data_IF_341403728091
#
_entry.id   IF_341403728091
#
_cell.length_a   1.000
_cell.length_b   1.000
_cell.length_c   1.000
_cell.angle_alpha   90.00
_cell.angle_beta   90.00
_cell.angle_gamma   90.00
#
_symmetry.space_group_name_H-M   'P 1'
#
loop_
_entity.id
_entity.type
_entity.pdbx_description
1 polymer ?
#
# COMPACT_ATOMS: atom_id res chain seq x y z
N UNK A 1 -9.79 4.13 -21.70
CA UNK A 1 -8.43 4.20 -21.13
C UNK A 1 -8.15 5.45 -19.89
N UNK A 2 -6.78 4.67 -19.20
CA UNK A 2 -6.47 5.75 -18.06
C UNK A 2 -5.69 6.97 -19.02
N UNK A 3 -5.32 7.80 -18.50
CA UNK A 3 -5.13 8.97 -18.51
C UNK A 3 -3.81 9.37 -17.87
N UNK A 4 -2.84 9.30 -18.26
CA UNK A 4 -1.44 9.55 -17.52
C UNK A 4 -0.47 10.89 -18.39
N UNK A 5 0.62 11.38 -17.74
CA UNK A 5 1.31 12.53 -18.12
C UNK A 5 2.42 12.10 -17.46
N UNK A 6 3.37 12.87 -18.29
CA UNK A 6 5.33 13.25 -17.75
C UNK A 6 4.67 14.53 -16.59
N UNK A 7 6.10 14.45 -16.14
CA UNK A 7 5.95 15.09 -15.18
C UNK A 7 7.43 16.06 -14.55
N UNK A 8 7.65 17.22 -14.25
CA UNK A 8 9.04 17.54 -13.68
C UNK A 8 8.99 17.14 -12.08
N UNK A 9 9.39 16.42 -11.97
CA UNK A 9 9.59 16.01 -10.24
C UNK A 9 10.51 16.82 -9.85
N UNK A 10 9.96 17.10 -8.36
CA UNK A 10 10.98 17.65 -7.11
C UNK A 10 11.63 16.39 -6.59
N UNK A 11 13.22 16.24 -7.00
CA UNK A 11 13.79 15.53 -6.06
C UNK A 11 15.02 15.38 -5.90
N UNK A 12 15.38 15.00 -4.46
CA UNK A 12 16.85 15.24 -3.77
C UNK A 12 18.02 14.80 -4.83
N UNK A 13 18.99 15.61 -4.71
CA UNK A 13 20.45 15.28 -5.37
C UNK A 13 20.58 13.78 -5.03
N UNK A 14 21.67 13.10 -5.92
CA UNK A 14 21.69 12.01 -5.85
C UNK A 14 22.89 11.66 -4.38
N UNK A 15 23.49 12.57 -3.82
CA UNK A 15 24.64 12.18 -2.84
C UNK A 15 23.49 12.26 -1.37
N UNK A 16 22.57 12.84 -1.10
CA UNK A 16 21.62 13.00 0.05
C UNK A 16 20.46 11.88 -0.53
N UNK A 17 20.16 11.43 -1.32
CA UNK A 17 18.75 10.70 -1.64
C UNK A 17 18.35 9.40 -0.37
N UNK A 18 19.21 9.01 -0.27
CA UNK A 18 19.33 8.02 1.22
C UNK A 18 18.84 8.68 2.53
N UNK A 19 19.34 9.67 2.80
CA UNK A 19 18.97 10.34 3.82
C UNK A 19 17.47 11.33 3.78
N UNK A 20 17.10 11.32 2.28
CA UNK A 20 15.82 12.17 1.96
C UNK A 20 14.90 10.98 1.81
N UNK A 21 15.17 10.09 1.34
CA UNK A 21 14.20 8.30 0.86
C UNK A 21 13.32 8.02 2.33
N UNK A 22 12.07 7.99 2.64
CA UNK A 22 11.56 7.66 4.13
C UNK A 22 10.64 6.84 3.47
N UNK A 23 10.36 5.50 4.55
CA UNK A 23 9.06 4.80 4.50
C UNK A 23 7.71 5.28 4.21
N UNK A 24 6.20 5.42 3.77
CA UNK A 24 4.99 5.57 4.01
C UNK A 24 4.90 6.24 5.61
N UNK A 25 3.55 7.18 5.44
CA UNK A 25 3.92 8.16 6.40
C UNK A 25 3.01 6.82 7.46
N UNK A 26 1.96 6.24 6.92
CA UNK A 26 1.04 5.52 7.51
C UNK A 26 1.77 3.80 7.95
N UNK A 27 2.69 3.44 7.49
CA UNK A 27 3.75 2.57 8.40
C UNK A 27 4.82 2.15 9.79
N UNK A 28 4.53 4.07 10.11
CA UNK A 28 5.28 4.29 11.17
C UNK A 28 3.99 5.11 12.29
N UNK A 29 4.42 5.18 13.53
CA UNK A 29 3.81 6.00 14.46
C UNK A 29 4.69 6.66 14.89
N UNK A 30 4.38 8.31 15.70
CA UNK A 30 4.71 9.30 15.64
C UNK A 30 6.43 9.56 16.74
N UNK A 31 6.27 8.41 17.27
CA UNK A 31 7.05 7.85 18.51
C UNK A 31 8.44 7.13 17.33
N UNK A 32 8.00 6.49 16.60
CA UNK A 32 8.87 5.41 16.12
C UNK A 32 9.61 6.23 14.67
N UNK A 33 8.63 7.25 14.04
CA UNK A 33 8.79 8.13 12.66
C UNK A 33 10.48 9.27 13.79
N UNK A 34 9.45 9.49 15.08
CA UNK A 34 10.83 10.48 15.57
C UNK A 34 12.50 9.81 15.71
N UNK A 35 12.07 8.93 15.96
CA UNK A 35 13.22 7.74 16.37
C UNK A 35 14.42 7.87 14.69
N UNK A 36 13.51 7.52 14.08
CA UNK A 36 13.98 6.89 12.33
C UNK A 36 14.35 8.24 11.79
N UNK A 37 14.07 9.41 11.90
CA UNK A 37 13.79 10.56 10.96
C UNK A 37 15.37 11.05 11.29
N UNK A 38 16.57 11.20 10.29
CA UNK A 38 17.63 12.00 10.49
C UNK A 38 16.99 13.15 9.75
N UNK A 39 18.29 14.32 9.74
CA UNK A 39 18.11 15.62 9.45
C UNK A 39 17.24 16.52 8.03
N UNK A 40 17.75 15.36 7.23
CA UNK A 40 16.76 15.60 6.12
C UNK A 40 15.58 14.46 5.62
N UNK A 41 15.19 13.51 6.74
CA UNK A 41 14.43 13.08 6.27
C UNK A 41 13.11 12.96 5.71
N UNK A 42 12.49 12.76 4.72
CA UNK A 42 10.89 12.97 4.33
C UNK A 42 9.99 13.33 5.37
N UNK A 43 10.27 12.10 6.76
CA UNK A 43 9.38 12.49 7.55
C UNK A 43 9.30 13.59 8.54
N UNK A 44 9.73 14.74 7.99
CA UNK A 44 10.02 15.65 8.65
C UNK A 44 8.48 16.68 7.91
N UNK A 45 8.49 16.24 6.82
CA UNK A 45 7.42 16.90 5.96
C UNK A 45 6.01 16.05 5.59
N UNK A 46 6.04 14.43 6.02
CA UNK A 46 5.19 14.14 5.73
C UNK A 46 4.81 13.24 7.12
N UNK A 47 5.29 13.57 8.27
CA UNK A 47 4.90 13.41 9.72
C UNK A 47 5.37 14.67 10.80
N UNK A 48 4.98 15.80 10.33
CA UNK A 48 5.99 17.00 10.62
C UNK A 48 6.00 16.99 12.48
N UNK A 49 4.73 16.65 12.58
CA UNK A 49 4.07 16.88 13.92
C UNK A 49 5.81 15.99 15.27
N UNK A 50 6.75 15.29 14.57
CA UNK A 50 7.97 14.73 14.89
C UNK A 50 8.63 15.69 15.46
N UNK A 51 8.81 16.99 14.35
CA UNK A 51 9.39 18.30 15.07
C UNK A 51 9.16 18.79 16.51
N UNK A 52 7.80 18.67 16.85
CA UNK A 52 7.53 19.59 18.06
C UNK A 52 8.06 18.07 19.42
N UNK A 53 8.24 19.06 20.57
CA UNK A 53 8.90 18.60 21.89
C UNK A 53 8.00 19.13 23.01
N UNK A 54 6.97 18.70 23.57
CA UNK A 54 6.26 17.25 23.28
C UNK A 54 6.05 16.80 21.50
N UNK A 55 5.77 15.85 20.98
CA UNK A 55 4.97 15.41 19.84
C UNK A 55 4.15 15.84 19.83
N UNK A 56 3.12 16.78 19.07
CA UNK A 56 1.64 17.00 18.19
C UNK A 56 1.14 16.14 18.15
N UNK A 57 -0.58 16.29 18.49
CA UNK A 57 -1.50 15.57 17.51
C UNK A 57 -1.13 15.68 16.20
N UNK A 58 -0.84 14.54 15.13
CA UNK A 58 -1.23 14.76 13.89
C UNK A 58 -1.85 15.78 12.85
N UNK A 59 -2.84 15.81 13.59
CA UNK A 59 -4.20 17.10 13.27
C UNK A 59 -4.22 18.26 13.12
N UNK A 60 -3.08 18.70 14.21
CA UNK A 60 -2.80 20.16 14.86
C UNK A 60 -2.15 21.07 13.44
N UNK A 61 -3.08 22.53 13.74
CA UNK A 61 -2.77 23.14 12.79
C UNK A 61 -1.42 23.76 12.80
N UNK A 62 -0.69 23.36 13.54
CA UNK A 62 0.63 23.96 13.87
C UNK A 62 1.70 22.76 12.92
N UNK A 63 1.18 21.60 13.14
CA UNK A 63 1.46 20.44 12.23
C UNK A 63 1.59 20.75 11.10
N UNK A 64 0.16 20.86 10.53
CA UNK A 64 0.68 21.42 9.18
C UNK A 64 1.21 22.57 8.21
N UNK A 65 1.50 23.39 9.03
CA UNK A 65 2.05 24.54 9.31
C UNK A 65 3.70 24.22 9.01
N UNK A 66 3.96 23.20 9.71
CA UNK A 66 5.31 23.07 9.94
C UNK A 66 5.94 22.05 8.42
N UNK A 67 4.91 21.78 8.11
CA UNK A 67 4.61 20.65 6.76
C UNK A 67 5.05 21.77 5.39
N UNK A 68 4.50 22.84 5.68
CA UNK A 68 4.62 23.34 4.39
C UNK A 68 6.04 24.11 4.61
N UNK A 69 6.63 24.68 5.76
CA UNK A 69 8.32 25.53 6.55
C UNK A 69 9.16 24.56 5.59
N UNK A 70 8.99 23.55 5.97
CA UNK A 70 9.81 22.15 5.90
C UNK A 70 9.74 21.89 4.25
N UNK A 71 9.00 21.86 3.68
CA UNK A 71 9.02 21.68 2.26
C UNK A 71 9.50 22.83 1.59
N UNK A 72 9.39 23.70 1.47
CA UNK A 72 9.64 25.06 1.29
C UNK A 72 11.15 25.27 1.70
N UNK A 73 11.46 25.04 2.58
CA UNK A 73 13.22 25.16 3.15
C UNK A 73 13.88 24.41 2.53
N UNK A 74 12.97 22.95 2.55
CA UNK A 74 14.09 21.76 1.69
C UNK A 74 14.57 22.73 0.73
N UNK A 75 13.74 23.22 -0.58
CA UNK A 75 13.58 23.51 -1.86
C UNK A 75 14.57 24.46 -1.74
N UNK A 76 14.51 25.42 -0.65
CA UNK A 76 16.00 26.46 -0.88
C UNK A 76 17.21 26.22 -0.56
N UNK A 77 16.61 24.82 0.04
CA UNK A 77 18.22 24.58 1.18
C UNK A 77 19.06 23.90 -0.25
N UNK A 78 18.17 23.23 -1.73
CA UNK A 78 18.72 22.21 -2.55
C UNK A 78 18.01 21.03 -1.82
N UNK A 79 17.87 20.83 -0.97
CA UNK A 79 17.86 19.40 -0.81
C UNK A 79 16.84 18.71 -1.47
N UNK A 80 15.71 19.38 -2.01
CA UNK A 80 15.04 19.18 -3.19
C UNK A 80 14.71 20.01 -4.56
N UNK A 81 15.49 19.36 -5.31
CA UNK A 81 15.46 20.58 -6.80
C UNK A 81 14.51 19.82 -7.71
N UNK A 82 13.81 20.66 -8.32
CA UNK A 82 12.75 20.27 -9.50
C UNK A 82 13.40 20.41 -10.64
N UNK A 83 13.06 18.76 -11.31
CA UNK A 83 13.54 18.75 -12.98
C UNK A 83 13.19 19.53 -13.97
N UNK A 84 14.17 19.34 -15.04
CA UNK A 84 14.00 20.79 -16.04
C UNK A 84 13.19 20.43 -16.95
N UNK A 85 12.67 19.61 -17.12
CA UNK A 85 10.99 19.42 -17.27
C UNK A 85 10.54 18.36 -17.54
N UNK A 86 9.29 17.95 -17.95
CA UNK A 86 8.30 16.86 -17.54
C UNK A 86 8.99 15.36 -18.05
N UNK A 87 9.11 14.46 -17.42
CA UNK A 87 9.45 13.06 -17.61
C UNK A 87 8.68 12.09 -17.09
N UNK A 88 8.90 10.58 -17.19
CA UNK A 88 8.64 9.37 -16.55
C UNK A 88 9.80 9.04 -16.33
N UNK A 89 9.54 8.03 -15.05
CA UNK A 89 10.57 7.59 -14.25
C UNK A 89 10.79 6.35 -14.07
N UNK A 90 11.74 5.32 -14.24
CA UNK A 90 11.47 4.02 -13.72
C UNK A 90 11.81 4.15 -12.18
N UNK A 91 11.08 2.90 -11.16
CA UNK A 91 11.71 2.84 -9.99
C UNK A 91 11.29 1.18 -10.00
N UNK A 92 12.54 1.00 -8.95
CA UNK A 92 12.61 -0.61 -9.05
C UNK A 92 12.78 -0.75 -7.27
N UNK A 93 12.11 -1.88 -7.38
CA UNK A 93 12.37 -2.41 -5.77
C UNK A 93 13.09 -3.84 -5.75
N UNK A 94 13.74 -4.38 -4.80
CA UNK A 94 14.30 -5.26 -4.89
C UNK A 94 14.18 -5.85 -3.00
N UNK A 95 13.41 -7.07 -3.17
CA UNK A 95 13.32 -7.49 -1.51
C UNK A 95 13.54 -9.50 -2.26
N UNK A 96 14.27 -10.12 -1.35
CA UNK A 96 14.63 -11.39 -1.30
C UNK A 96 14.73 -11.70 -2.95
N UNK A 97 15.56 -11.17 -3.15
CA UNK A 97 16.18 -11.10 -4.42
C UNK A 97 15.21 -10.90 -5.89
N UNK A 98 14.23 -10.91 -5.78
CA UNK A 98 13.00 -10.58 -6.32
C UNK A 98 13.04 -8.78 -6.73
N UNK A 99 13.31 -8.35 -7.79
CA UNK A 99 12.72 -7.00 -8.48
C UNK A 99 11.71 -6.99 -9.11
N UNK A 100 10.65 -5.72 -8.46
CA UNK A 100 9.83 -5.17 -9.40
C UNK A 100 9.77 -3.65 -9.81
N UNK A 101 9.60 -3.56 -11.38
CA UNK A 101 9.35 -2.34 -11.98
C UNK A 101 8.66 -2.03 -12.06
N UNK A 102 8.19 -0.36 -11.78
CA UNK A 102 7.09 0.31 -11.97
C UNK A 102 7.60 1.85 -12.30
N UNK A 103 6.78 2.04 -13.16
CA UNK A 103 6.58 3.25 -13.89
C UNK A 103 5.77 4.60 -13.11
N UNK A 104 6.72 5.48 -12.86
CA UNK A 104 6.37 6.71 -12.17
C UNK A 104 6.16 7.66 -13.22
N UNK A 105 4.61 8.38 -12.81
CA UNK A 105 4.13 8.85 -13.51
C UNK A 105 2.80 9.85 -12.99
N UNK A 106 2.22 10.85 -13.75
CA UNK A 106 1.43 11.75 -12.97
C UNK A 106 -0.05 10.63 -13.67
N UNK A 107 -1.21 10.28 -13.01
CA UNK A 107 -2.87 9.53 -13.46
C UNK A 107 -3.85 11.15 -12.97
N UNK A 108 -4.68 10.90 -14.10
CA UNK A 108 -5.98 11.30 -14.07
C UNK A 108 -6.72 11.64 -13.05
N UNK A 109 -7.05 12.71 -12.14
CA UNK A 109 -8.14 12.16 -11.22
C UNK A 109 -9.77 12.30 -11.65
N UNK A 110 -9.97 12.08 -12.93
CA UNK A 110 -11.69 12.36 -12.85
C UNK A 110 -11.50 10.48 -13.48
N UNK A 111 -9.98 9.85 -13.75
CA UNK A 111 -10.49 8.23 -13.82
C UNK A 111 -10.35 7.81 -12.70
N UNK A 112 -10.39 8.33 -11.34
CA UNK A 112 -10.36 7.54 -10.18
C UNK A 112 -12.17 7.71 -9.88
N UNK A 113 -13.02 8.88 -10.34
CA UNK A 113 -14.41 8.98 -10.38
C UNK A 113 -15.25 8.49 -11.25
N UNK A 114 -14.15 8.38 -12.55
CA UNK A 114 -15.01 7.77 -13.92
C UNK A 114 -15.02 5.84 -13.86
N UNK A 115 -13.91 5.57 -12.50
CA UNK A 115 -14.05 3.91 -11.88
C UNK A 115 -12.51 3.32 -13.39
N UNK A 116 -12.07 4.24 -13.81
CA UNK A 116 -10.60 3.43 -14.59
C UNK A 116 -9.55 3.15 -13.74
N UNK A 117 -9.58 4.12 -12.71
CA UNK A 117 -8.43 4.06 -11.37
C UNK A 117 -9.64 2.72 -10.29
N UNK A 118 -9.70 1.86 -10.37
CA UNK A 118 -10.44 0.66 -9.21
C UNK A 118 -9.60 0.38 -8.03
N UNK A 119 -10.49 0.66 -7.17
CA UNK A 119 -10.34 0.12 -5.70
C UNK A 119 -10.96 -1.19 -4.98
N UNK A 120 -10.18 -1.60 -4.67
CA UNK A 120 -11.13 -3.21 -3.81
C UNK A 120 -10.84 -2.74 -2.34
N UNK A 121 -10.83 -1.43 -1.56
CA UNK A 121 -10.89 -1.03 -0.39
C UNK A 121 -11.50 -0.02 0.25
N UNK A 122 -12.73 0.35 0.69
CA UNK A 122 -13.29 1.61 1.02
C UNK A 122 -12.41 2.26 2.23
N UNK A 123 -12.40 3.70 1.97
CA UNK A 123 -11.34 4.52 2.87
C UNK A 123 -12.24 5.41 4.06
N UNK A 124 -11.38 5.46 4.31
CA UNK A 124 -12.10 6.25 6.24
C UNK A 124 -11.66 7.45 6.20
N UNK A 125 -13.36 8.60 6.14
CA UNK A 125 -13.30 9.65 6.15
C UNK A 125 -12.17 10.15 6.61
N UNK A 126 -11.88 10.29 8.36
CA UNK A 126 -10.75 11.06 8.59
C UNK A 126 -9.57 10.93 8.20
N UNK A 127 -9.04 9.68 7.54
CA UNK A 127 -7.42 9.70 6.60
C UNK A 127 -7.42 10.25 5.68
N UNK A 128 -8.76 10.40 4.79
CA UNK A 128 -8.76 10.76 3.61
C UNK A 128 -8.81 12.43 3.85
N UNK A 129 -9.52 13.07 4.44
CA UNK A 129 -9.68 14.44 4.69
C UNK A 129 -8.53 14.92 5.24
N UNK A 130 -7.45 14.37 6.42
CA UNK A 130 -5.97 14.89 6.68
C UNK A 130 -5.38 14.64 5.26
N UNK A 131 -5.46 13.60 4.65
CA UNK A 131 -4.06 13.88 3.28
C UNK A 131 -4.73 14.77 2.22
N UNK A 132 -5.75 15.18 2.21
CA UNK A 132 -6.58 16.29 1.17
C UNK A 132 -5.78 17.71 2.18
N UNK A 133 -5.68 17.94 3.84
CA UNK A 133 -5.41 19.07 4.06
C UNK A 133 -4.07 18.82 3.33
N UNK A 134 -2.85 18.04 3.52
CA UNK A 134 -1.73 17.80 3.47
C UNK A 134 -1.55 18.22 1.73
N UNK A 135 -2.20 17.72 1.06
CA UNK A 135 -2.16 18.10 -0.71
C UNK A 135 -2.46 19.50 -0.44
N UNK A 136 -3.28 20.18 -0.23
CA UNK A 136 -3.80 21.57 -0.65
C UNK A 136 -2.59 22.70 0.25
N UNK A 137 -2.19 22.38 1.40
CA UNK A 137 -1.63 23.21 2.10
C UNK A 137 -0.15 22.94 1.40
N UNK A 138 0.21 21.75 1.02
CA UNK A 138 1.72 22.03 0.31
C UNK A 138 1.59 21.89 -1.04
N UNK A 139 0.24 21.75 -1.92
CA UNK A 139 0.52 22.28 -3.08
C UNK A 139 0.87 21.36 -3.84
N UNK A 140 1.22 19.82 -3.16
CA UNK A 140 1.46 19.07 -4.14
C UNK A 140 1.14 17.63 -3.29
N UNK A 141 1.86 16.85 -4.55
CA UNK A 141 1.35 15.08 -4.09
C UNK A 141 3.15 14.78 -3.43
N UNK A 142 3.36 14.63 -2.01
CA UNK A 142 4.53 14.23 -1.40
C UNK A 142 4.78 12.96 -1.96
N UNK A 143 3.94 11.64 -1.35
CA UNK A 143 3.65 10.54 -1.28
C UNK A 143 3.10 10.02 -3.08
N UNK A 144 4.08 9.16 -2.98
CA UNK A 144 3.33 7.93 -4.60
C UNK A 144 2.21 7.39 -4.00
N UNK A 145 0.96 7.41 -5.29
CA UNK A 145 0.20 5.89 -5.03
C UNK A 145 0.81 4.42 -5.59
N UNK A 146 0.66 3.79 -4.99
CA UNK A 146 0.72 2.51 -5.69
C UNK A 146 0.08 1.53 -6.00
N UNK A 147 -0.23 1.77 -7.59
CA UNK A 147 -0.74 1.38 -8.52
C UNK A 147 -0.55 0.16 -9.72
N UNK A 148 -1.31 -1.19 -9.78
CA UNK A 148 -1.16 -1.96 -10.54
C UNK A 148 -2.10 -1.65 -12.10
N UNK A 149 -1.42 -2.68 -13.00
CA UNK A 149 -2.34 -2.34 -14.39
C UNK A 149 -1.69 -3.86 -15.18
N UNK A 150 -2.89 -4.29 -16.23
CA UNK A 150 -2.62 -5.44 -16.88
C UNK A 150 -1.48 -5.67 -17.62
N UNK A 151 -0.64 -6.28 -17.79
CA UNK A 151 0.77 -6.47 -18.38
C UNK A 151 0.43 -5.77 -19.59
N UNK A 152 1.43 -5.36 -20.41
CA UNK A 152 1.68 -4.93 -21.75
C UNK A 152 3.52 -4.66 -21.83
N UNK A 153 3.21 -5.69 -23.29
CA UNK A 153 4.82 -6.21 -23.21
C UNK A 153 5.75 -4.77 -24.45
N UNK A 154 4.92 -3.86 -24.52
CA UNK A 154 5.19 -2.50 -25.03
C UNK A 154 5.72 -1.85 -24.09
N UNK A 155 5.16 -1.49 -23.18
CA UNK A 155 5.80 -0.68 -21.56
C UNK A 155 7.04 -1.50 -20.84
N UNK A 156 7.05 -2.84 -20.73
CA UNK A 156 8.26 -3.58 -20.25
C UNK A 156 9.37 -3.95 -20.97
N UNK A 157 9.34 -3.84 -22.64
CA UNK A 157 10.40 -3.35 -23.32
C UNK A 157 11.19 -2.00 -23.25
N UNK A 158 10.14 -1.07 -22.32
CA UNK A 158 10.50 0.73 -22.25
C UNK A 158 11.55 0.36 -21.16
N UNK A 159 10.68 -0.38 -20.17
CA UNK A 159 11.44 -0.41 -19.02
C UNK A 159 12.53 -1.32 -18.81
N UNK A 160 12.70 -2.79 -19.75
CA UNK A 160 14.28 -3.21 -19.66
C UNK A 160 14.93 -2.27 -20.50
N UNK A 161 14.70 -1.65 -21.68
CA UNK A 161 15.94 -0.62 -22.35
C UNK A 161 16.57 0.19 -21.21
N UNK A 162 15.45 1.22 -20.52
CA UNK A 162 15.59 2.09 -19.58
C UNK A 162 16.55 1.57 -18.25
N UNK A 163 16.43 0.45 -17.86
CA UNK A 163 17.14 0.01 -17.03
C UNK A 163 18.62 -0.80 -17.48
N UNK A 164 18.57 -1.14 -18.56
CA UNK A 164 20.08 -1.60 -18.95
C UNK A 164 21.25 -0.11 -18.79
N UNK A 165 20.77 0.61 -18.37
CA UNK A 165 21.59 2.20 -18.17
C UNK A 165 21.76 2.06 -16.66
N UNK A 166 22.78 2.78 -16.00
CA UNK A 166 23.24 3.32 -14.68
C UNK A 166 21.81 4.24 -14.35
N UNK A 167 21.73 3.38 -12.80
CA UNK A 167 20.70 4.60 -12.48
C UNK A 167 21.06 5.19 -11.96
N UNK A 168 20.35 6.60 -11.41
CA UNK A 168 20.00 7.94 -10.71
C UNK A 168 19.93 7.87 -9.44
N UNK A 169 19.69 6.76 -9.27
CA UNK A 169 19.75 6.82 -7.29
C UNK A 169 19.39 4.81 -7.88
N UNK A 170 20.10 4.58 -6.50
CA UNK A 170 20.80 3.34 -6.46
C UNK A 170 21.15 3.03 -4.77
N UNK A 171 20.48 2.27 -3.80
CA UNK A 171 20.82 2.54 -2.49
C UNK A 171 20.01 0.77 -1.56
N UNK A 172 19.99 0.72 -0.56
CA UNK A 172 19.89 -0.37 0.66
C UNK A 172 19.11 0.21 1.38
N UNK A 173 18.17 -0.07 1.98
CA UNK A 173 17.14 0.93 3.00
C UNK A 173 17.13 -0.41 4.54
N UNK A 174 16.96 0.45 5.00
CA UNK A 174 17.11 -0.61 6.74
C UNK A 174 16.79 -1.71 6.92
N UNK A 175 16.00 -1.82 6.04
CA UNK A 175 15.28 -3.60 6.03
C UNK A 175 15.93 -4.26 4.99
N UNK A 176 16.76 -3.71 4.31
CA UNK A 176 17.59 -4.53 3.66
C UNK A 176 17.16 -4.96 2.36
N UNK A 177 15.79 -3.98 1.43
CA UNK A 177 15.77 -4.09 0.65
C UNK A 177 16.31 -3.02 -0.42
N UNK A 178 16.67 -3.26 -2.07
CA UNK A 178 17.15 -2.64 -2.87
C UNK A 178 16.36 -1.38 -3.46
N UNK A 179 16.45 -0.23 -3.74
CA UNK A 179 15.64 0.53 -4.28
C UNK A 179 16.73 1.28 -5.43
N UNK A 180 15.56 1.37 -6.83
CA UNK A 180 16.99 1.93 -8.04
C UNK A 180 16.06 2.85 -8.72
N UNK A 181 16.68 3.81 -9.55
CA UNK A 181 15.42 5.13 -9.98
C UNK A 181 16.00 5.37 -11.17
N UNK A 182 15.71 5.54 -12.61
CA UNK A 182 15.73 5.59 -13.58
C UNK A 182 15.43 7.08 -13.98
N UNK A 183 15.78 8.02 -14.87
CA UNK A 183 15.20 9.03 -15.48
C UNK A 183 14.72 9.02 -16.97
N UNK A 184 13.37 9.08 -17.71
CA UNK A 184 13.38 8.55 -19.08
C UNK A 184 12.77 10.20 -19.02
N UNK A 185 13.74 10.74 -20.17
CA UNK A 185 13.62 11.98 -20.64
C UNK A 185 14.05 12.13 -22.43
N UNK A 186 13.74 11.14 -22.88
CA UNK A 186 13.70 10.80 -24.44
C UNK A 186 12.24 11.51 -24.98
N UNK A 187 11.76 12.61 -25.63
CA UNK A 187 11.05 12.60 -25.98
C UNK A 187 9.89 11.70 -26.83
N UNK A 188 10.76 11.17 -27.68
CA UNK A 188 10.04 9.62 -28.24
C UNK A 188 9.47 8.87 -27.48
N UNK A 189 10.46 8.70 -26.23
CA UNK A 189 10.12 7.60 -25.42
C UNK A 189 8.94 7.94 -24.85
N UNK A 190 8.84 9.38 -24.20
CA UNK A 190 7.53 9.48 -23.61
C UNK A 190 6.36 9.83 -24.03
N UNK A 191 6.20 10.33 -25.52
CA UNK A 191 5.16 10.20 -26.30
C UNK A 191 4.57 8.72 -26.47
N UNK A 192 5.57 8.13 -26.51
CA UNK A 192 4.81 6.46 -26.84
C UNK A 192 4.63 5.73 -25.38
N UNK A 193 5.27 6.48 -24.63
CA UNK A 193 4.68 5.82 -22.96
C UNK A 193 3.30 6.16 -22.58
N UNK A 194 2.71 7.54 -23.14
CA UNK A 194 1.65 8.40 -23.34
C UNK A 194 0.56 7.57 -23.76
N UNK A 195 0.82 7.21 -24.68
CA UNK A 195 0.14 6.74 -26.20
C UNK A 195 -0.22 5.58 -25.87
N UNK A 196 0.57 4.49 -25.47
CA UNK A 196 0.18 2.80 -24.79
C UNK A 196 -0.51 3.35 -23.66
N UNK A 197 -0.32 3.96 -22.51
CA UNK A 197 -1.67 3.95 -21.52
C UNK A 197 -2.90 5.03 -21.81
N UNK A 198 -3.12 5.42 -22.63
CA UNK A 198 -3.91 5.90 -23.07
C UNK A 198 -5.53 4.93 -24.11
N UNK A 199 -4.15 4.51 -24.82
CA UNK A 199 -4.58 3.58 -25.90
C UNK A 199 -4.60 2.02 -25.68
N UNK A 200 -4.38 1.12 -24.99
CA UNK A 200 -4.10 -0.21 -24.69
C UNK A 200 -4.24 0.06 -22.64
N UNK A 201 -3.70 0.41 -22.38
CA UNK A 201 -4.45 -0.24 -20.51
C UNK A 201 -5.76 0.50 -20.10
N UNK A 202 -6.85 -0.03 -19.95
CA UNK A 202 -8.07 -0.02 -19.74
C UNK A 202 -8.11 0.39 -18.37
N UNK A 203 -6.97 -0.09 -17.34
CA UNK A 203 -7.49 0.41 -16.12
C UNK A 203 -6.38 0.67 -15.03
N UNK A 204 -6.38 1.10 -13.93
CA UNK A 204 -5.62 0.64 -12.87
C UNK A 204 -5.82 0.65 -11.54
N UNK A 205 -5.64 -0.36 -10.59
CA UNK A 205 -5.97 -1.26 -9.78
C UNK A 205 -4.58 -0.57 -9.01
N UNK A 206 -5.35 0.47 -7.37
CA UNK A 206 -5.34 0.75 -6.01
C UNK A 206 -4.02 -0.79 -5.39
N UNK A 207 -3.00 -0.56 -5.68
CA UNK A 207 -2.48 -1.77 -4.98
C UNK A 207 -2.16 -1.15 -3.42
N UNK A 208 -1.82 0.20 -3.01
CA UNK A 208 -1.51 0.78 -1.91
C UNK A 208 -1.52 2.13 -2.24
N UNK A 209 -2.51 2.82 -0.97
CA UNK A 209 -2.65 4.32 -1.09
C UNK A 209 -4.11 4.77 -1.30
N UNK A 210 -4.68 3.81 -0.98
CA UNK A 210 -6.93 4.09 -0.98
C UNK A 210 -6.90 5.63 -0.91
N UNK A 211 -6.10 5.82 0.74
CA UNK A 211 -6.70 7.01 1.45
C UNK A 211 -6.32 8.45 0.61
N UNK A 212 -5.15 7.98 -0.11
CA UNK A 212 -3.93 8.57 -1.10
C UNK A 212 -4.70 9.59 -1.88
N UNK A 213 -5.14 8.24 -2.87
CA UNK A 213 -5.67 8.17 -4.22
C UNK A 213 -7.15 8.97 -4.22
N UNK A 214 -8.24 8.58 -3.34
CA UNK A 214 -9.16 9.28 -3.13
C UNK A 214 -8.80 10.67 -2.12
N UNK A 215 -8.21 11.19 -2.01
CA UNK A 215 -7.59 12.91 -0.88
C UNK A 215 -7.15 13.48 -2.61
N UNK A 216 -6.32 12.95 -3.22
CA UNK A 216 -5.84 13.70 -4.61
C UNK A 216 -7.01 14.05 -5.46
N UNK A 217 -7.64 12.74 -5.69
CA UNK A 217 -8.97 12.95 -6.74
C UNK A 217 -9.81 14.40 -6.17
N UNK A 218 -10.62 14.34 -5.17
CA UNK A 218 -11.03 15.44 -4.17
C UNK A 218 -10.37 16.95 -4.06
N UNK A 219 -9.15 16.56 -3.83
CA UNK A 219 -8.31 18.08 -4.16
C UNK A 219 -8.56 18.42 -5.29
N UNK A 220 -8.30 17.62 -6.30
CA UNK A 220 -8.21 18.27 -7.89
C UNK A 220 -9.84 18.60 -8.55
N UNK A 221 -10.64 17.90 -7.80
CA UNK A 221 -12.08 18.35 -8.16
C UNK A 221 -12.27 19.73 -7.53
N UNK A 222 -11.59 19.91 -6.43
CA UNK A 222 -12.10 21.53 -5.64
C UNK A 222 -11.69 22.01 -5.93
N UNK A 223 -10.05 22.45 -6.48
CA UNK A 223 -8.97 22.86 -7.36
C UNK A 223 -9.58 23.56 -9.10
N UNK A 224 -10.21 22.74 -9.81
CA UNK A 224 -11.31 22.79 -10.69
C UNK A 224 -12.30 23.47 -10.39
N UNK A 225 -12.94 23.08 -9.41
CA UNK A 225 -14.06 24.09 -9.44
C UNK A 225 -13.81 25.45 -8.71
N UNK A 226 -12.70 25.72 -8.15
CA UNK A 226 -12.51 27.30 -7.80
C UNK A 226 -11.69 27.77 -9.14
N UNK A 227 -11.44 27.35 -9.72
CA UNK A 227 -10.28 27.94 -11.12
C UNK A 227 -11.24 28.13 -12.07
N UNK A 228 -11.93 29.46 -12.86
CA UNK A 228 -12.15 30.08 -13.19
C UNK A 228 -11.95 29.92 -15.16
N UNK A 229 -11.05 30.18 -14.85
CA UNK A 229 -10.08 30.02 -15.99
C UNK A 229 -9.65 28.52 -16.29
N UNK A 230 -10.23 27.72 -15.60
CA UNK A 230 -9.41 25.52 -15.76
C UNK A 230 -9.59 25.60 -16.86
N UNK A 231 -8.17 25.05 -17.78
CA UNK A 231 -8.14 24.71 -18.65
C UNK A 231 -8.34 23.17 -19.39
N UNK A 232 -7.88 22.43 -18.26
CA UNK A 232 -7.92 21.09 -18.48
C UNK A 232 -6.55 20.48 -18.18
N UNK A 233 -5.81 21.38 -18.71
CA UNK A 233 -4.15 20.79 -18.80
C UNK A 233 -2.95 21.39 -17.23
N UNK A 234 -4.01 21.82 -16.26
CA UNK A 234 -2.85 21.99 -14.89
C UNK A 234 -3.02 20.76 -14.00
N UNK A 235 -1.53 20.82 -13.46
CA UNK A 235 -1.02 19.95 -12.70
C UNK A 235 -1.68 18.95 -11.40
N UNK A 236 -2.96 19.93 -10.84
CA UNK A 236 -3.98 19.23 -10.24
C UNK A 236 -5.40 18.44 -10.54
N UNK A 237 -5.10 18.56 -11.96
CA UNK A 237 -5.63 17.51 -12.70
C UNK A 237 -5.17 16.41 -12.92
N UNK A 238 -3.81 15.61 -12.07
CA UNK A 238 -3.44 14.63 -11.73
C UNK A 238 -2.44 14.43 -10.63
N UNK A 239 -1.98 13.43 -10.04
CA UNK A 239 -1.45 12.87 -9.12
C UNK A 239 -0.89 11.81 -9.28
N UNK A 240 0.65 12.23 -8.33
CA UNK A 240 1.77 10.59 -8.36
C UNK A 240 1.36 9.59 -8.32
N UNK A 241 1.80 8.47 -8.80
CA UNK A 241 1.72 7.13 -9.24
C UNK A 241 2.81 6.28 -9.63
N UNK A 242 3.24 5.45 -9.15
CA UNK A 242 3.46 4.41 -9.11
C UNK A 242 3.02 3.25 -9.76
N UNK A 243 3.18 2.85 -10.93
CA UNK A 243 2.55 1.53 -11.99
C UNK A 243 2.95 0.39 -12.35
N UNK A 244 2.66 -0.49 -11.68
CA UNK A 244 3.47 -2.02 -11.84
C UNK A 244 2.65 -2.68 -12.62
N UNK A 245 3.14 -3.69 -13.84
CA UNK A 245 2.92 -4.40 -14.56
C UNK A 245 2.17 -5.91 -13.43
N UNK A 246 0.88 -6.15 -13.14
CA UNK A 246 0.66 -6.97 -12.16
C UNK A 246 1.12 -8.75 -11.92
N UNK A 247 1.96 -8.94 -13.08
CA UNK A 247 2.70 -9.90 -13.43
C UNK A 247 3.80 -9.92 -12.33
N UNK A 248 4.37 -8.63 -12.19
CA UNK A 248 5.71 -7.99 -11.08
C UNK A 248 5.52 -8.17 -9.81
N UNK A 249 4.33 -7.69 -9.20
CA UNK A 249 3.73 -7.94 -7.70
C UNK A 249 3.06 -9.41 -7.47
N UNK A 250 3.48 -8.88 -5.65
CA UNK A 250 3.38 -10.20 -5.07
C UNK A 250 2.40 -9.68 -3.79
N UNK A 251 1.35 -10.15 -3.27
CA UNK A 251 0.51 -9.90 -2.71
C UNK A 251 1.29 -11.18 -1.31
N UNK A 252 1.37 -10.76 -0.33
CA UNK A 252 1.73 -11.40 1.06
C UNK A 252 0.40 -11.24 1.50
N UNK A 253 0.53 -12.78 3.04
CA UNK A 253 -0.10 -12.80 3.91
C UNK A 253 -0.63 -11.50 4.91
N UNK A 254 -1.82 -11.30 5.35
CA UNK A 254 -2.36 -10.42 6.25
C UNK A 254 -3.01 -11.60 7.14
N UNK A 255 -1.97 -11.78 8.54
CA UNK A 255 -2.58 -12.44 9.50
C UNK A 255 -3.65 -12.32 10.32
N UNK A 256 -3.88 -12.71 11.22
CA UNK A 256 -5.06 -11.95 12.22
C UNK A 256 -4.72 -13.37 13.89
N UNK A 257 -4.95 -11.98 14.93
CA UNK A 257 -4.17 -12.75 16.18
C UNK A 257 -5.78 -11.85 17.08
N UNK A 258 -5.83 -12.83 17.88
CA UNK A 258 -6.83 -12.63 19.07
C UNK A 258 -7.38 -12.79 20.12
N UNK A 259 -7.24 -12.30 21.19
CA UNK A 259 -6.89 -12.01 22.63
C UNK A 259 -7.84 -13.02 23.36
N UNK A 260 -9.02 -13.44 23.00
CA UNK A 260 -9.24 -14.28 23.82
C UNK A 260 -10.50 -15.73 23.24
N UNK A 261 -10.96 -16.13 23.48
CA UNK A 261 -11.36 -17.63 22.88
C UNK A 261 -13.25 -17.34 23.25
N UNK A 262 -13.56 -16.22 23.37
CA UNK A 262 -15.20 -15.90 23.67
C UNK A 262 -15.61 -16.46 24.45
N UNK A 263 -14.64 -17.14 25.86
CA UNK A 263 -15.39 -17.55 27.18
C UNK A 263 -15.11 -19.60 27.02
N UNK A 264 -14.70 -19.96 25.73
CA UNK A 264 -14.37 -21.25 25.64
C UNK A 264 -13.26 -21.82 25.99
N UNK A 265 -13.25 -22.50 26.70
CA UNK A 265 -11.68 -23.44 26.72
C UNK A 265 -11.13 -24.25 25.34
N UNK A 266 -10.28 -24.18 25.41
CA UNK A 266 -9.47 -24.54 23.75
C UNK A 266 -9.64 -25.89 23.37
N UNK A 267 -10.09 -26.78 24.19
CA UNK A 267 -10.88 -28.24 23.79
C UNK A 267 -11.76 -27.74 23.23
N UNK A 268 -12.88 -27.03 23.58
CA UNK A 268 -14.57 -26.76 22.93
C UNK A 268 -14.38 -25.92 22.34
N UNK A 269 -13.25 -25.02 21.98
CA UNK A 269 -13.12 -24.24 20.60
C UNK A 269 -12.48 -24.95 19.47
N UNK A 270 -10.93 -25.97 19.55
CA UNK A 270 -11.11 -27.04 18.39
C UNK A 270 -12.52 -27.78 18.31
N UNK A 271 -13.16 -28.36 19.14
CA UNK A 271 -14.32 -29.28 18.59
C UNK A 271 -15.01 -27.69 18.02
N UNK A 272 -15.95 -26.93 17.99
CA UNK A 272 -16.08 -25.88 17.11
C UNK A 272 -16.02 -25.54 15.89
N UNK A 273 -14.55 -25.44 15.80
CA UNK A 273 -13.87 -25.72 14.45
C UNK A 273 -14.14 -26.87 13.69
N UNK A 274 -14.10 -28.53 14.53
CA UNK A 274 -14.29 -28.79 13.85
C UNK A 274 -16.37 -29.36 12.82
N UNK A 275 -16.85 -28.20 12.99
CA UNK A 275 -17.97 -28.17 12.30
C UNK A 275 -18.06 -27.66 10.36
N UNK A 276 -16.64 -26.58 10.31
CA UNK A 276 -16.46 -26.28 9.70
C UNK A 276 -15.59 -26.74 8.65
N UNK A 277 -14.31 -27.33 9.45
CA UNK A 277 -13.25 -27.52 9.16
C UNK A 277 -12.65 -28.74 9.44
N UNK A 278 -11.93 -29.43 8.65
CA UNK A 278 -10.77 -30.34 8.66
C UNK A 278 -9.85 -30.10 10.15
N UNK A 279 -9.70 -30.00 11.47
CA UNK A 279 -8.56 -29.57 11.88
C UNK A 279 -7.06 -30.33 12.36
N UNK A 280 -6.11 -30.61 12.13
CA UNK A 280 -5.14 -31.41 12.34
C UNK A 280 -3.82 -30.63 13.02
N UNK A 281 -3.21 -31.59 13.95
CA UNK A 281 -2.23 -30.76 14.35
C UNK A 281 -1.18 -30.75 13.73
N UNK A 282 -0.99 -29.82 14.00
CA UNK A 282 1.38 -29.78 12.74
C UNK A 282 2.29 -30.83 13.30
N UNK A 283 2.89 -31.76 13.27
CA UNK A 283 3.86 -32.24 13.21
C UNK A 283 4.86 -32.13 12.73
N UNK A 284 5.12 -31.09 12.03
CA UNK A 284 6.08 -30.56 11.41
C UNK A 284 7.20 -29.85 12.26
N UNK A 285 8.38 -29.29 11.77
CA UNK A 285 9.42 -28.49 12.65
C UNK A 285 9.28 -26.81 12.25
N UNK A 286 8.75 -25.95 12.90
CA UNK A 286 8.78 -24.92 12.68
C UNK A 286 7.60 -24.08 13.00
N UNK A 287 7.41 -23.82 12.03
CA UNK A 287 6.29 -23.10 11.55
C UNK A 287 5.09 -23.75 10.62
N UNK A 288 3.74 -23.71 11.09
CA UNK A 288 2.83 -24.27 9.47
C UNK A 288 2.59 -22.94 8.73
N UNK A 289 2.64 -22.82 7.57
CA UNK A 289 2.33 -21.96 6.74
C UNK A 289 1.12 -22.54 5.65
N UNK A 290 0.36 -22.15 5.12
CA UNK A 290 -0.92 -22.79 5.08
C UNK A 290 -0.32 -22.48 3.20
N UNK A 291 -0.99 -23.61 2.88
CA UNK A 291 -0.40 -24.39 1.59
C UNK A 291 -0.83 -23.91 -0.08
N UNK A 292 -2.42 -24.18 0.61
CA UNK A 292 -3.20 -23.19 -0.62
C UNK A 292 -4.47 -22.50 -0.53
N UNK A 293 -5.18 -22.09 -1.51
CA UNK A 293 -6.48 -21.40 -0.76
C UNK A 293 -7.34 -22.69 0.10
N UNK A 294 -8.07 -21.95 0.68
CA UNK A 294 -9.14 -22.14 1.81
C UNK A 294 -8.42 -23.49 2.86
N UNK A 295 -7.01 -23.21 2.89
CA UNK A 295 -6.33 -23.77 3.97
C UNK A 295 -5.53 -22.74 4.48
N UNK A 296 -6.12 -22.61 6.34
CA UNK A 296 -5.06 -21.77 6.84
C UNK A 296 -4.34 -22.25 8.18
N UNK A 297 -3.37 -21.95 8.74
CA UNK A 297 -2.70 -22.18 10.15
C UNK A 297 -3.14 -21.55 10.90
N UNK A 298 -3.79 -22.30 12.07
CA UNK A 298 -3.37 -21.89 13.56
C UNK A 298 -2.33 -21.87 14.52
N UNK A 299 -2.16 -20.93 15.57
CA UNK A 299 -1.47 -20.85 16.24
C UNK A 299 -1.91 -20.70 18.12
N UNK A 300 -2.29 -22.25 18.71
CA UNK A 300 -2.91 -22.20 19.98
C UNK A 300 -2.19 -22.92 21.00
N UNK A 301 -2.05 -22.38 22.39
CA UNK A 301 -1.77 -22.86 23.02
C UNK A 301 -0.30 -23.64 23.04
N UNK A 302 0.41 -22.87 22.39
CA UNK A 302 1.68 -23.48 22.45
C UNK A 302 2.25 -24.43 20.92
N UNK A 303 0.51 -24.30 19.80
CA UNK A 303 0.49 -25.55 18.99
C UNK A 303 0.52 -24.98 17.80
N UNK A 304 0.96 -25.38 16.61
CA UNK A 304 0.72 -25.06 15.56
C UNK A 304 -0.70 -26.32 14.76
N UNK A 305 -1.63 -25.65 14.14
CA UNK A 305 -2.40 -26.80 13.53
C UNK A 305 -2.89 -26.18 12.29
N UNK A 306 -2.92 -27.31 10.89
CA UNK A 306 -3.58 -27.04 9.90
C UNK A 306 -5.04 -27.16 9.67
N UNK A 307 -5.90 -25.52 9.22
CA UNK A 307 -7.17 -25.88 9.26
C UNK A 307 -7.33 -26.22 7.60
N UNK A 308 -8.28 -27.10 7.62
CA UNK A 308 -8.96 -26.95 5.97
C UNK A 308 -10.36 -27.23 5.88
N UNK A 309 -11.11 -25.95 4.85
CA UNK A 309 -12.42 -25.66 5.02
C UNK A 309 -12.99 -26.93 4.31
N UNK A 310 -14.08 -27.26 5.29
CA UNK A 310 -14.84 -28.30 4.28
C UNK A 310 -15.62 -28.15 3.21
N UNK A 311 -15.73 -28.88 2.19
CA UNK A 311 -17.23 -28.49 1.13
C UNK A 311 -17.95 -27.97 1.32
N UNK A 312 -18.37 -27.21 0.76
CA UNK A 312 -19.68 -26.55 0.81
C UNK A 312 -19.65 -25.48 1.97
N UNK A 313 -18.84 -24.88 2.26
CA UNK A 313 -18.99 -23.83 3.60
C UNK A 313 -18.50 -22.75 2.92
N UNK A 314 -17.99 -22.49 1.84
CA UNK A 314 -18.29 -21.30 0.89
C UNK A 314 -18.67 -21.43 -0.32
N UNK A 315 -19.21 -20.36 -1.15
CA UNK A 315 -19.76 -20.25 -2.34
C UNK A 315 -18.58 -19.84 -3.74
N UNK A 316 -17.87 -20.77 -4.35
CA UNK A 316 -16.86 -21.07 -5.54
C UNK A 316 -17.10 -19.42 -6.29
N UNK A 317 -18.78 -19.14 -6.66
CA UNK A 317 -19.60 -18.00 -7.33
C UNK A 317 -19.53 -16.54 -7.11
N UNK A 318 -19.54 -16.83 -5.23
CA UNK A 318 -19.47 -15.86 -4.59
C UNK A 318 -17.90 -15.30 -4.65
N UNK A 319 -17.65 -13.92 -5.19
CA UNK A 319 -15.99 -12.97 -5.31
C UNK A 319 -15.75 -13.18 -3.84
N UNK A 320 -16.46 -12.55 -3.17
CA UNK A 320 -16.03 -12.12 -2.18
C UNK A 320 -16.19 -13.34 -0.88
N UNK A 321 -17.53 -14.13 -0.87
CA UNK A 321 -17.44 -15.49 0.04
C UNK A 321 -16.27 -16.31 -0.07
N UNK A 322 -15.87 -16.45 -1.35
CA UNK A 322 -14.88 -17.32 -1.43
C UNK A 322 -13.36 -16.80 -1.02
N UNK A 323 -13.03 -15.85 -0.52
CA UNK A 323 -11.91 -15.12 -0.08
C UNK A 323 -11.92 -16.47 0.82
N UNK A 324 -10.62 -16.42 1.65
CA UNK A 324 -10.12 -16.98 2.69
C UNK A 324 -10.40 -15.82 3.93
N UNK A 325 -10.30 -14.85 3.67
CA UNK A 325 -10.34 -13.64 4.89
C UNK A 325 -11.86 -13.71 5.33
N UNK A 326 -12.73 -13.61 4.19
CA UNK A 326 -14.33 -14.35 4.02
C UNK A 326 -14.90 -15.42 4.98
N UNK A 327 -14.14 -16.17 4.99
CA UNK A 327 -14.53 -17.38 5.14
C UNK A 327 -14.05 -17.79 6.86
N UNK A 328 -12.75 -17.18 6.55
CA UNK A 328 -12.15 -17.24 8.72
C UNK A 328 -13.09 -15.68 9.03
N UNK A 329 -13.48 -15.02 8.77
CA UNK A 329 -14.23 -13.96 9.11
C UNK A 329 -15.84 -14.40 9.51
N UNK A 330 -16.36 -15.40 8.86
CA UNK A 330 -17.96 -16.04 8.80
C UNK A 330 -17.63 -16.92 9.86
N UNK A 331 -16.85 -18.11 9.59
CA UNK A 331 -16.70 -19.45 10.13
C UNK A 331 -16.32 -19.83 11.48
N UNK A 332 -15.65 -18.64 11.78
CA UNK A 332 -15.00 -18.73 13.02
C UNK A 332 -14.84 -17.20 13.63
N UNK A 333 -14.40 -16.35 13.25
CA UNK A 333 -14.68 -14.58 13.94
C UNK A 333 -16.10 -14.61 14.63
N UNK A 334 -16.88 -14.18 13.42
CA UNK A 334 -18.38 -14.35 13.70
C UNK A 334 -19.00 -15.10 14.50
N UNK A 335 -18.34 -16.28 13.59
CA UNK A 335 -19.76 -17.90 14.43
C UNK A 335 -19.01 -18.10 15.46
N UNK A 336 -18.26 -18.16 16.17
CA UNK A 336 -17.37 -19.05 17.17
C UNK A 336 -16.82 -17.93 18.42
N UNK A 337 -16.36 -16.57 17.71
CA UNK A 337 -15.35 -15.53 18.55
C UNK A 337 -16.37 -14.54 18.71
N UNK A 338 -17.57 -14.43 17.86
CA UNK A 338 -18.47 -13.18 18.01
C UNK A 338 -17.53 -11.81 17.88
N UNK A 339 -16.80 -12.24 16.65
CA UNK A 339 -16.27 -10.77 16.20
C UNK A 339 -17.32 -10.51 14.95
N UNK A 340 -17.98 -9.25 14.97
CA UNK A 340 -18.97 -9.07 13.84
C UNK A 340 -18.42 -7.99 12.95
N UNK A 341 -17.43 -6.89 13.52
CA UNK A 341 -16.87 -5.85 12.60
C UNK A 341 -15.53 -5.89 12.88
N UNK A 342 -14.67 -6.26 12.08
CA UNK A 342 -12.86 -6.46 12.22
C UNK A 342 -12.46 -5.31 12.61
N UNK A 343 -12.84 -3.88 12.14
CA UNK A 343 -12.60 -2.93 11.94
C UNK A 343 -12.66 -2.00 13.74
N UNK A 344 -13.58 -2.50 14.41
CA UNK A 344 -14.16 -1.52 15.50
C UNK A 344 -13.94 -2.68 17.06
N UNK A 345 -13.67 -4.09 16.70
CA UNK A 345 -13.36 -4.66 17.82
C UNK A 345 -12.22 -4.23 18.23
N UNK A 346 -12.03 -4.85 19.38
CA UNK A 346 -10.60 -4.59 20.01
C UNK A 346 -9.93 -5.55 20.52
N UNK A 347 -10.74 -7.20 20.67
CA UNK A 347 -10.12 -8.24 20.51
C UNK A 347 -9.37 -8.99 19.23
N UNK A 348 -9.97 -8.36 18.28
CA UNK A 348 -8.98 -8.59 17.04
C UNK A 348 -7.73 -7.77 16.85
N UNK A 349 -6.78 -8.30 16.01
CA UNK A 349 -5.62 -7.25 15.78
C UNK A 349 -4.86 -8.07 14.32
N UNK A 350 -4.36 -7.42 13.42
CA UNK A 350 -3.76 -7.68 11.87
C UNK A 350 -2.32 -7.97 12.17
N UNK A 351 -1.69 -8.72 11.49
CA UNK A 351 -0.20 -8.92 11.42
C UNK A 351 0.13 -8.80 9.73
N UNK A 352 0.74 -8.06 9.24
CA UNK A 352 1.43 -8.11 7.95
C UNK A 352 2.40 -9.24 7.87
N UNK A 353 2.39 -10.45 6.76
CA UNK A 353 3.33 -11.47 6.22
C UNK A 353 4.39 -11.40 6.16
N UNK A 354 5.10 -10.14 6.34
CA UNK A 354 6.33 -9.36 6.62
C UNK A 354 7.03 -9.65 7.88
N UNK A 355 6.26 -9.51 8.49
CA UNK A 355 6.69 -9.92 10.13
C UNK A 355 6.98 -11.54 10.43
N UNK A 356 6.76 -12.10 9.42
CA UNK A 356 6.92 -14.08 9.74
C UNK A 356 5.63 -14.67 10.33
N UNK A 357 5.89 -16.02 10.11
CA UNK A 357 4.63 -16.20 11.21
C UNK A 357 4.86 -16.55 12.79
N UNK A 358 6.12 -16.64 12.96
CA UNK A 358 7.19 -15.91 14.13
C UNK A 358 6.10 -15.63 15.11
N UNK A 359 5.76 -13.59 14.43
CA UNK A 359 5.54 -12.67 15.24
C UNK A 359 4.11 -13.34 15.89
N UNK A 360 3.35 -14.17 15.02
CA UNK A 360 1.87 -15.08 15.83
C UNK A 360 2.40 -16.08 17.18
N UNK A 361 3.18 -16.55 16.80
CA UNK A 361 3.52 -17.52 17.61
C UNK A 361 4.07 -16.85 19.34
N UNK A 362 4.67 -15.63 18.77
CA UNK A 362 5.10 -14.66 20.06
C UNK A 362 4.07 -13.95 20.51
N UNK A 363 3.34 -13.49 20.06
CA UNK A 363 2.41 -12.87 20.36
C UNK A 363 1.09 -13.75 21.38
N UNK A 364 0.73 -15.15 21.11
CA UNK A 364 -0.06 -16.04 21.87
C UNK A 364 1.13 -16.41 22.97
N UNK A 365 2.49 -16.49 22.76
CA UNK A 365 3.15 -17.77 23.78
C UNK A 365 3.33 -16.42 24.75
N UNK A 366 3.40 -14.98 24.50
CA UNK A 366 3.43 -13.88 25.57
C UNK A 366 2.28 -13.60 26.26
N UNK A 367 0.85 -14.31 26.20
CA UNK A 367 0.22 -13.57 26.86
C UNK A 367 -0.67 -12.80 26.40
N UNK A 368 -0.31 -11.75 25.35
CA UNK A 368 -0.70 -11.23 24.53
C UNK A 368 -1.78 -11.41 23.63
N UNK A 369 -2.10 -12.36 23.09
CA UNK A 369 -3.10 -13.02 22.34
C UNK A 369 -3.88 -14.55 22.45
N UNK A 370 -4.61 -15.13 22.43
CA UNK A 370 -4.88 -16.23 23.02
C UNK A 370 -4.87 -16.71 22.08
N UNK A 371 -5.17 -16.79 20.43
CA UNK A 371 -5.41 -17.59 19.49
C UNK A 371 -4.81 -17.03 18.10
N UNK A 372 -4.03 -17.65 17.37
CA UNK A 372 -3.96 -16.37 15.78
C UNK A 372 -3.53 -17.48 14.30
N UNK A 373 -4.43 -16.73 13.31
CA UNK A 373 -4.68 -17.48 12.34
C UNK A 373 -3.79 -16.78 11.21
N UNK A 374 -3.27 -17.73 10.55
CA UNK A 374 -2.21 -17.56 9.35
C UNK A 374 -3.34 -17.78 7.85
N UNK A 375 -3.53 -16.59 7.05
CA UNK A 375 -4.09 -17.18 5.65
C UNK A 375 -2.88 -17.25 4.41
N UNK A 376 -3.36 -18.08 3.97
CA UNK A 376 -2.86 -18.01 2.26
C UNK A 376 -3.40 -16.58 1.33
N UNK A 377 -1.90 -15.80 0.95
CA UNK A 377 -2.10 -14.69 0.42
C UNK A 377 -3.24 -14.40 -0.72
N UNK A 378 -4.03 -13.65 -0.72
CA UNK A 378 -4.55 -13.67 -2.07
C UNK A 378 -4.20 -13.04 -3.40
N UNK A 379 -4.29 -13.49 -4.86
CA UNK A 379 -3.88 -13.72 -5.67
C UNK A 379 -4.52 -12.39 -6.31
N UNK A 380 -2.86 -11.44 -7.15
CA UNK A 380 -3.53 -10.55 -8.08
C UNK A 380 -4.79 -10.35 -8.84
N UNK A 381 -4.71 -11.79 -9.51
CA UNK A 381 -6.01 -12.23 -10.13
C UNK A 381 -7.35 -11.88 -9.48
N UNK A 382 -7.41 -12.36 -8.06
CA UNK A 382 -8.76 -12.07 -7.19
C UNK A 382 -8.81 -10.66 -6.67
N UNK A 383 -7.86 -10.07 -7.04
CA UNK A 383 -7.75 -8.64 -6.40
C UNK A 383 -8.66 -7.80 -7.46
N UNK A 384 -7.85 -7.96 -8.79
CA UNK A 384 -8.74 -7.65 -10.06
C UNK A 384 -9.81 -7.93 -10.45
N UNK A 385 -10.07 -8.96 -10.51
CA UNK A 385 -11.63 -9.85 -10.74
C UNK A 385 -12.55 -9.25 -9.99
N UNK A 386 -11.80 -8.84 -8.57
CA UNK A 386 -12.71 -8.05 -7.50
C UNK A 386 -13.34 -6.65 -7.63
N UNK A 387 -12.09 -5.95 -7.94
CA UNK A 387 -12.15 -4.63 -8.73
C UNK A 387 -12.84 -4.43 -9.86
N UNK A 388 -13.06 -5.09 -10.77
CA UNK A 388 -13.41 -4.92 -11.80
C UNK A 388 -15.08 -5.41 -11.80
N UNK A 389 -15.64 -5.99 -10.77
CA UNK A 389 -16.82 -5.98 -10.73
C UNK A 389 -17.70 -4.85 -9.45
N UNK A 390 -16.77 -4.00 -9.21
CA UNK A 390 -17.19 -2.44 -8.31
C UNK A 390 -17.47 -3.28 -6.85
N UNK A 391 -16.92 -4.61 -6.62
CA UNK A 391 -17.05 -5.27 -5.11
C UNK A 391 -15.99 -4.39 -4.26
N UNK A 392 -16.23 -4.42 -3.17
CA UNK A 392 -15.18 -4.20 -1.76
C UNK A 392 -14.46 -5.47 -1.02
N UNK A 393 -12.99 -5.83 -1.20
CA UNK A 393 -13.12 -6.85 -0.39
C UNK A 393 -12.75 -6.31 1.47
N UNK A 394 -12.91 -7.27 2.21
CA UNK A 394 -13.00 -7.41 3.66
C UNK A 394 -11.91 -6.05 3.92
N UNK A 395 -11.56 -5.64 4.94
CA UNK A 395 -10.49 -4.78 5.21
C UNK A 395 -9.20 -5.84 5.74
N UNK A 396 -8.01 -5.45 5.46
CA UNK A 396 -6.88 -6.19 5.27
C UNK A 396 -6.52 -7.14 4.62
N UNK A 397 -7.03 -7.36 3.61
CA UNK A 397 -7.43 -8.59 2.94
C UNK A 397 -5.94 -8.90 2.47
N UNK A 398 -5.31 -7.34 1.98
CA UNK A 398 -4.25 -7.52 1.19
C UNK A 398 -3.10 -6.72 1.43
N UNK A 399 -1.44 -7.05 1.45
CA UNK A 399 -0.56 -6.43 1.72
C UNK A 399 0.61 -6.54 0.85
N UNK A 400 1.19 -5.38 0.22
CA UNK A 400 1.97 -5.38 -0.78
C UNK A 400 2.98 -5.37 -0.05
N UNK A 401 4.59 -5.41 -0.70
CA UNK A 401 5.84 -5.56 -0.41
C UNK A 401 6.85 -5.27 -1.42
N UNK A 402 7.81 -4.62 -1.53
CA UNK A 402 8.35 -3.76 -0.78
C UNK A 402 7.01 -2.41 -0.46
N UNK A 403 7.02 -1.65 0.65
CA UNK A 403 6.07 -0.38 0.45
C UNK A 403 7.61 1.02 -0.40
N UNK A 404 6.58 1.52 -1.12
CA UNK A 404 6.56 2.39 -2.10
C UNK A 404 7.73 3.39 -0.87
N UNK A 405 9.10 3.71 -1.17
CA UNK A 405 9.82 5.26 -0.16
C UNK A 405 8.94 6.35 -0.78
N UNK A 406 8.56 6.88 -0.01
CA UNK A 406 8.35 8.71 -0.25
C UNK A 406 10.10 9.76 -0.73
N UNK A 407 9.94 10.36 -1.19
CA UNK A 407 11.13 11.07 -1.45
C UNK A 407 11.74 10.90 -2.17
N UNK A 408 11.65 9.92 -3.28
CA UNK A 408 12.21 9.70 -4.39
C UNK A 408 11.87 10.85 -5.57
N UNK A 409 10.58 10.73 -5.87
CA UNK A 409 10.20 12.13 -6.57
C UNK A 409 8.89 12.67 -6.13
N UNK A 410 8.58 13.77 -6.08
CA UNK A 410 6.96 14.98 -5.49
C UNK A 410 6.43 15.29 -6.99
N UNK A 411 5.42 15.24 -6.96
CA UNK A 411 4.48 16.23 -8.04
C UNK A 411 3.96 17.23 -7.48
N UNK A 412 4.26 18.87 -7.78
CA UNK A 412 3.90 20.16 -7.80
C UNK A 412 2.17 19.85 -8.31
N UNK A 413 1.11 20.89 -7.72
CA UNK A 413 0.14 20.54 -8.66
C UNK A 413 -0.26 22.68 -9.07
N UNK A 414 1.08 23.02 -9.69
CA UNK A 414 1.03 24.49 -9.82
C UNK A 414 2.29 24.23 -11.24
#
# INVERSE_FOLDING_TARGET
MVRVKPFAAIRPPKDIVTEVAAPPYDVLNSVEAKKMAGEKSLLHITKPEIDFDPILPDHDDKVYDRAVKNFAQWQKNGWLVQDKKPCYYVYAQTMEGRTQYGLVLCAHTDDYAEGKIKKHELTRKDKEDDRMVHVKIQNANIEPVFFAYKDNSQLNEIVSRTVAAAPEYSFTDENGFGHSFWVIDDDATIEKITDIFTNEVNAFYVADGHHRTAAAARVGAEKRSGNAAHTGDEEYNYFMAVCFPETQLKIIDYNRVVKDLNGLAPEQFLSALEEDFTVTPYEGEGECHPSHLHNFSMYLGGKWYSMETKPGRYDDNDPIGVLDVTILSNLVLDKILGIKDLRTDKRIDFVGGIRGLGELSRRVDSGEMKVAFALYPVSMKQLTDIADSGNIMPPKTTWFEPKLRSGLAIHKLD
#
